data_IF_502292314716
#
_entry.id   IF_502292314716
#
_cell.length_a   1.000
_cell.length_b   1.000
_cell.length_c   1.000
_cell.angle_alpha   90.00
_cell.angle_beta   90.00
_cell.angle_gamma   90.00
#
_symmetry.space_group_name_H-M   'P 1'
#
loop_
_entity.id
_entity.type
_entity.pdbx_description
1 polymer ?
#
# COMPACT_ATOMS: atom_id res chain seq x y z
N UNK A 1 -27.98 -5.97 12.49
CA UNK A 1 -26.64 -5.62 13.80
C UNK A 1 -25.54 -4.56 12.74
N UNK A 2 -25.93 -3.35 12.52
CA UNK A 2 -24.90 -3.00 11.35
C UNK A 2 -23.10 -3.04 11.91
N UNK A 3 -22.91 -3.16 11.47
CA UNK A 3 -20.82 -3.66 11.54
C UNK A 3 -20.23 -2.01 11.13
N UNK A 4 -20.79 -1.01 10.76
CA UNK A 4 -20.21 0.38 10.58
C UNK A 4 -19.53 0.96 11.90
N UNK A 5 -18.54 1.03 12.18
CA UNK A 5 -18.16 2.45 12.73
C UNK A 5 -17.18 2.19 13.61
N UNK A 6 -15.75 1.03 13.09
CA UNK A 6 -14.12 1.52 13.46
C UNK A 6 -13.70 1.90 12.16
N UNK A 7 -13.50 3.24 12.31
CA UNK A 7 -12.77 4.22 11.68
C UNK A 7 -11.47 4.24 12.46
N UNK A 8 -10.67 3.33 11.38
CA UNK A 8 -9.44 3.07 11.30
C UNK A 8 -8.40 4.75 12.10
N UNK A 9 -7.32 4.74 11.95
CA UNK A 9 -5.67 4.02 11.62
C UNK A 9 -6.37 2.15 11.76
N UNK A 10 -5.67 1.26 11.48
CA UNK A 10 -6.01 -0.37 11.40
C UNK A 10 -4.28 -0.15 11.72
N UNK A 11 -3.52 -0.26 12.87
CA UNK A 11 -1.95 -0.27 13.06
C UNK A 11 -1.27 -1.82 13.71
N UNK A 12 -0.47 -2.53 13.06
CA UNK A 12 0.46 -3.17 13.67
C UNK A 12 1.71 -2.71 13.37
N UNK A 13 2.55 -2.90 14.71
CA UNK A 13 4.06 -2.69 14.54
C UNK A 13 4.64 -4.05 16.18
N UNK A 14 5.67 -4.40 15.23
CA UNK A 14 6.26 -5.49 15.85
C UNK A 14 7.79 -5.28 15.74
N UNK A 15 8.82 -4.93 16.55
CA UNK A 15 10.29 -4.81 16.26
C UNK A 15 10.30 -3.72 15.84
N UNK A 16 11.05 -3.69 14.03
CA UNK A 16 11.39 -2.79 13.40
C UNK A 16 10.41 -2.83 12.19
N UNK A 17 9.37 -2.90 12.36
CA UNK A 17 8.31 -3.51 10.75
C UNK A 17 6.75 -2.88 11.88
N UNK A 18 6.82 -1.79 10.77
CA UNK A 18 5.58 -0.73 10.75
C UNK A 18 4.34 -1.14 9.60
N UNK A 19 2.87 -1.78 9.90
CA UNK A 19 1.75 -1.95 9.10
C UNK A 19 0.69 -0.98 9.27
N UNK A 20 0.28 -0.15 8.24
CA UNK A 20 -0.69 0.46 8.72
C UNK A 20 -2.46 -0.10 7.37
N UNK A 21 -2.97 0.72 7.88
CA UNK A 21 -4.34 0.82 6.95
C UNK A 21 -4.84 2.08 7.40
N UNK A 22 -5.49 3.23 6.69
CA UNK A 22 -6.07 4.18 6.90
C UNK A 22 -6.89 4.44 5.63
N UNK A 23 -7.88 5.47 6.05
CA UNK A 23 -8.75 6.46 5.72
C UNK A 23 -8.20 8.36 5.64
N UNK A 24 -7.11 8.27 6.10
CA UNK A 24 -6.55 9.38 6.14
C UNK A 24 -5.61 9.78 4.93
N UNK A 25 -4.91 11.13 4.24
CA UNK A 25 -3.91 11.04 3.57
C UNK A 25 -2.56 10.48 3.76
N UNK A 26 -1.82 10.16 3.36
CA UNK A 26 -0.31 9.68 3.93
C UNK A 26 0.40 10.62 3.68
N UNK A 27 1.37 10.49 5.21
CA UNK A 27 2.40 11.18 5.08
C UNK A 27 3.69 10.57 5.03
N UNK A 28 4.69 11.26 3.84
CA UNK A 28 5.72 10.71 3.36
C UNK A 28 6.74 11.08 4.32
N UNK A 29 6.93 12.09 4.58
CA UNK A 29 7.97 12.63 6.26
C UNK A 29 7.59 11.32 7.40
N UNK A 30 6.66 10.97 8.45
CA UNK A 30 6.26 10.28 9.10
C UNK A 30 6.34 8.91 8.54
N UNK A 31 6.31 8.58 7.53
CA UNK A 31 6.43 6.83 6.97
C UNK A 31 7.78 6.49 6.91
N UNK A 32 8.63 8.10 6.38
CA UNK A 32 10.17 7.71 6.44
C UNK A 32 10.89 8.07 7.78
N UNK A 33 10.00 8.74 9.16
CA UNK A 33 10.43 8.55 10.29
C UNK A 33 10.44 7.35 10.67
N UNK A 34 9.41 6.55 10.58
CA UNK A 34 9.28 5.43 11.46
C UNK A 34 10.02 4.14 10.88
N UNK A 35 11.09 4.36 10.08
CA UNK A 35 12.37 3.53 9.92
C UNK A 35 13.29 4.10 9.73
N UNK A 36 13.58 5.46 10.59
CA UNK A 36 14.75 5.57 10.42
C UNK A 36 15.98 4.93 11.98
N UNK A 37 17.23 4.46 11.75
CA UNK A 37 17.72 4.13 12.79
C UNK A 37 19.33 4.80 12.30
N UNK A 38 20.26 4.44 13.39
CA UNK A 38 21.48 5.03 13.75
C UNK A 38 22.32 3.94 13.15
N UNK A 39 21.84 2.68 12.61
CA UNK A 39 22.68 1.63 12.14
C UNK A 39 22.36 1.50 10.20
N UNK A 40 21.17 2.93 10.02
CA UNK A 40 20.93 2.89 8.20
C UNK A 40 21.75 3.98 8.10
N UNK A 41 22.34 3.61 6.66
CA UNK A 41 23.40 4.35 5.72
C UNK A 41 22.38 5.00 4.25
N UNK A 42 21.30 4.43 4.33
CA UNK A 42 20.00 4.66 3.17
C UNK A 42 18.43 4.23 3.98
N UNK A 43 17.24 5.29 3.48
CA UNK A 43 16.74 4.99 3.49
C UNK A 43 15.74 5.19 1.95
N UNK A 44 14.94 3.87 1.32
CA UNK A 44 14.49 4.20 0.27
C UNK A 44 12.67 3.97 0.28
N UNK A 45 12.37 5.44 -0.41
CA UNK A 45 10.55 4.80 -0.01
C UNK A 45 9.95 4.95 -1.54
N UNK A 46 9.37 4.50 -1.50
CA UNK A 46 8.39 3.50 -2.68
C UNK A 46 6.66 4.59 -1.97
N UNK A 47 6.32 5.59 -3.45
CA UNK A 47 4.88 6.49 -3.18
C UNK A 47 4.04 6.15 -4.63
N UNK A 48 3.37 5.07 -4.54
CA UNK A 48 2.15 4.82 -5.26
C UNK A 48 1.23 5.75 -5.25
N UNK A 49 0.94 6.72 -6.84
CA UNK A 49 0.08 7.64 -6.65
C UNK A 49 -0.69 7.02 -7.76
N UNK A 50 -2.25 7.89 -7.43
CA UNK A 50 -3.35 7.22 -8.37
C UNK A 50 -2.89 8.69 -9.61
N UNK A 51 -3.23 7.57 -11.21
CA UNK A 51 -3.10 8.42 -12.10
C UNK A 51 -3.91 9.10 -12.89
N UNK A 52 -4.17 9.80 -13.72
CA UNK A 52 -5.64 10.74 -14.42
C UNK A 52 -6.15 9.86 -15.65
N UNK A 53 -4.83 8.40 -15.49
CA UNK A 53 -5.55 7.97 -17.31
C UNK A 53 -5.60 6.04 -16.88
N UNK A 54 -6.40 5.55 -17.64
CA UNK A 54 -6.15 4.22 -17.74
C UNK A 54 -6.12 3.86 -18.44
N UNK A 55 -6.21 2.83 -19.54
CA UNK A 55 -6.29 2.20 -20.46
C UNK A 55 -6.37 3.01 -21.80
N UNK A 56 -6.09 4.33 -21.56
CA UNK A 56 -6.74 5.54 -22.20
C UNK A 56 -7.77 6.18 -22.25
N UNK A 57 -8.78 5.78 -20.97
CA UNK A 57 -9.80 6.63 -20.51
C UNK A 57 -9.47 7.14 -19.60
N UNK A 58 -9.84 8.37 -18.87
CA UNK A 58 -9.75 9.67 -18.14
C UNK A 58 -10.28 8.86 -16.43
N UNK A 59 -9.46 8.54 -15.82
CA UNK A 59 -9.81 7.92 -14.27
C UNK A 59 -10.45 9.41 -13.67
N UNK A 60 -11.35 9.21 -12.84
CA UNK A 60 -11.71 10.33 -12.09
C UNK A 60 -11.43 10.12 -10.59
N UNK A 61 -11.47 8.79 -10.49
CA UNK A 61 -10.60 8.66 -8.61
C UNK A 61 -10.50 6.67 -8.50
N UNK A 62 -9.45 6.57 -7.82
CA UNK A 62 -9.65 5.17 -7.00
C UNK A 62 -10.08 5.22 -6.16
N UNK A 63 -11.13 3.87 -5.71
CA UNK A 63 -11.32 3.46 -4.40
C UNK A 63 -10.53 2.60 -3.94
N UNK A 64 -10.27 2.29 -2.48
CA UNK A 64 -10.07 1.21 -2.11
C UNK A 64 -10.43 0.80 -1.51
N UNK A 65 -10.87 -1.00 -0.94
CA UNK A 65 -11.14 -1.68 -0.06
C UNK A 65 -10.49 -2.72 0.56
N UNK A 66 -10.57 -3.17 1.61
CA UNK A 66 -9.46 -4.25 2.15
C UNK A 66 -10.23 -4.56 3.33
N UNK A 67 -10.35 -5.92 3.45
CA UNK A 67 -10.13 -7.08 4.55
C UNK A 67 -9.53 -6.86 5.61
N UNK A 68 -9.78 -6.36 6.37
CA UNK A 68 -8.62 -5.00 7.12
C UNK A 68 -7.78 -6.22 7.64
N UNK A 69 -8.02 -6.86 8.89
CA UNK A 69 -7.11 -8.14 9.53
C UNK A 69 -6.11 -9.29 8.78
N UNK A 70 -7.00 -9.08 7.92
CA UNK A 70 -5.73 -10.59 6.95
C UNK A 70 -5.21 -9.47 6.17
N UNK A 71 -5.68 -8.33 5.25
CA UNK A 71 -4.55 -8.03 4.26
C UNK A 71 -3.58 -7.45 5.99
N UNK A 72 -4.08 -6.64 6.87
CA UNK A 72 -2.35 -6.09 8.06
C UNK A 72 -1.34 -7.36 8.39
N UNK A 73 -2.21 -8.77 8.13
CA UNK A 73 -1.32 -9.95 8.82
C UNK A 73 -0.84 -10.07 7.61
N UNK A 74 -1.08 -10.05 6.30
CA UNK A 74 -0.44 -10.74 5.31
C UNK A 74 0.84 -9.24 5.17
N UNK A 75 0.16 -7.80 5.01
CA UNK A 75 1.28 -6.86 5.19
C UNK A 75 2.66 -6.92 6.22
N UNK A 76 2.34 -7.80 7.65
CA UNK A 76 3.41 -8.07 8.59
C UNK A 76 4.20 -8.94 8.07
N UNK A 77 3.59 -10.20 7.40
CA UNK A 77 4.05 -11.22 7.14
C UNK A 77 5.38 -11.01 5.78
N UNK A 78 5.01 -9.96 4.65
CA UNK A 78 5.80 -9.27 4.13
C UNK A 78 6.96 -8.55 4.58
N UNK A 79 6.44 -8.07 5.47
CA UNK A 79 7.38 -6.78 6.62
C UNK A 79 8.80 -7.96 7.30
N UNK A 80 8.11 -8.83 7.91
CA UNK A 80 8.96 -9.48 8.26
C UNK A 80 10.11 -10.53 7.73
N UNK A 81 9.37 -11.11 6.48
CA UNK A 81 10.53 -11.95 5.43
C UNK A 81 11.15 -10.88 4.42
N UNK A 82 10.84 -9.76 4.58
CA UNK A 82 11.84 -8.79 3.65
C UNK A 82 12.61 -8.01 4.79
N UNK A 83 12.78 -8.19 6.24
CA UNK A 83 13.43 -7.46 6.91
C UNK A 83 14.50 -8.34 6.87
N UNK A 84 14.33 -9.74 7.22
CA UNK A 84 15.60 -10.77 7.42
C UNK A 84 16.15 -11.21 5.89
N UNK A 85 15.57 -11.29 4.74
CA UNK A 85 15.83 -11.40 3.27
C UNK A 85 16.96 -10.51 3.40
N UNK A 86 16.90 -9.03 3.80
CA UNK A 86 17.50 -7.74 3.12
C UNK A 86 18.18 -7.34 4.60
N UNK A 87 18.39 -7.58 5.50
CA UNK A 87 18.84 -7.08 6.73
C UNK A 87 18.03 -5.83 6.79
N UNK A 88 17.42 -5.26 6.61
CA UNK A 88 16.46 -4.40 7.12
C UNK A 88 16.93 -3.43 8.38
N UNK A 89 16.83 -2.06 8.54
CA UNK A 89 16.96 -1.92 10.23
C UNK A 89 15.66 -1.15 10.63
N UNK A 90 14.50 -0.73 9.70
CA UNK A 90 13.46 -0.66 9.09
C UNK A 90 12.28 -0.66 8.23
N UNK A 91 11.32 -1.18 8.37
CA UNK A 91 9.99 -1.23 7.56
C UNK A 91 8.63 -0.58 8.23
N UNK A 92 8.16 0.24 7.23
CA UNK A 92 7.00 0.74 6.76
C UNK A 92 6.28 0.16 5.54
N UNK A 93 4.83 -0.20 5.51
CA UNK A 93 4.15 0.01 4.26
C UNK A 93 2.62 0.61 5.11
N UNK A 94 2.18 1.51 4.41
CA UNK A 94 1.43 2.55 4.57
C UNK A 94 0.19 2.33 3.77
N UNK A 95 -1.20 1.67 3.75
CA UNK A 95 -1.92 1.94 2.48
C UNK A 95 -3.52 2.41 2.76
N UNK A 96 -3.65 3.62 1.91
CA UNK A 96 -4.79 4.38 2.25
C UNK A 96 -6.19 3.54 1.68
N UNK A 97 -7.24 3.36 2.20
CA UNK A 97 -8.17 3.13 1.81
C UNK A 97 -9.52 4.01 1.26
N UNK A 98 -10.85 3.98 1.00
CA UNK A 98 -11.53 4.93 0.33
C UNK A 98 -11.07 5.53 -0.88
N UNK A 99 -12.05 6.45 -1.22
CA UNK A 99 -11.33 7.08 -2.38
C UNK A 99 -9.60 8.21 -2.32
N UNK A 100 -9.07 8.01 -3.50
CA UNK A 100 -7.83 8.83 -3.54
C UNK A 100 -7.61 9.22 -4.57
N UNK A 101 -7.83 10.60 -4.44
CA UNK A 101 -7.45 11.45 -5.81
C UNK A 101 -6.43 11.10 -6.44
N UNK A 102 -6.71 12.18 -7.75
CA UNK A 102 -5.43 11.70 -9.24
C UNK A 102 -4.22 12.85 -7.69
N UNK A 103 -3.12 11.85 -8.04
CA UNK A 103 -2.12 12.54 -7.03
C UNK A 103 -2.07 12.52 -6.31
N UNK A 104 -2.46 12.27 -5.72
CA UNK A 104 -2.29 11.00 -3.82
C UNK A 104 -1.76 10.14 -3.80
N UNK A 105 -1.26 9.77 -2.98
CA UNK A 105 -0.58 8.28 -2.85
C UNK A 105 -1.86 7.48 -2.08
N UNK A 106 -1.62 6.58 -2.51
CA UNK A 106 -2.67 5.15 -2.22
C UNK A 106 -1.95 3.96 -1.45
N UNK A 107 -0.72 4.18 -1.61
CA UNK A 107 0.43 3.46 -0.57
C UNK A 107 1.87 4.10 -0.31
N UNK A 108 2.38 3.94 0.70
CA UNK A 108 4.02 4.40 1.13
C UNK A 108 4.10 3.18 1.35
N UNK A 109 5.75 2.93 1.50
CA UNK A 109 6.77 1.57 1.76
C UNK A 109 7.74 2.50 1.48
N UNK A 110 8.10 2.67 3.49
CA UNK A 110 9.77 3.07 3.29
C UNK A 110 10.33 1.99 3.95
N UNK A 111 11.74 1.38 3.59
CA UNK A 111 12.37 0.49 3.94
C UNK A 111 13.96 1.46 4.30
N UNK A 112 15.06 0.86 5.41
CA UNK A 112 16.13 1.24 5.33
C UNK A 112 16.96 0.24 5.68
N UNK A 113 18.07 0.18 5.75
CA UNK A 113 19.34 -0.59 5.33
C UNK A 113 21.03 0.07 5.43
N UNK A 114 21.86 -0.79 6.03
CA UNK A 114 22.97 -0.18 6.16
C UNK A 114 23.90 0.47 4.82
N UNK A 115 22.94 -0.15 3.99
CA UNK A 115 23.61 0.31 2.42
C UNK A 115 22.76 0.60 1.35
N UNK A 116 22.53 1.41 0.56
CA UNK A 116 21.54 1.91 -0.12
C UNK A 116 20.66 0.74 -1.65
N UNK A 117 21.96 -0.40 -1.88
CA UNK A 117 21.65 -1.15 -2.97
C UNK A 117 20.57 -2.52 -2.36
N UNK A 118 20.52 -2.62 -1.43
CA UNK A 118 19.16 -3.42 -0.18
C UNK A 118 18.34 -3.02 -0.14
N UNK A 119 18.24 -1.22 0.04
CA UNK A 119 16.78 -0.37 0.30
C UNK A 119 16.13 -0.45 -0.79
N UNK A 120 17.12 -0.62 -1.84
CA UNK A 120 15.99 -0.26 -3.86
C UNK A 120 15.33 -1.58 -3.44
N UNK A 121 16.27 -2.44 -4.06
CA UNK A 121 15.74 -3.77 -3.94
C UNK A 121 14.49 -4.29 -3.56
N UNK A 122 14.65 -4.34 -1.89
CA UNK A 122 13.59 -4.37 -0.85
C UNK A 122 12.55 -3.37 -1.11
N UNK A 123 12.45 -2.19 -1.44
CA UNK A 123 11.26 -1.16 -1.66
C UNK A 123 10.80 -2.02 -2.65
N UNK A 124 11.34 -2.49 -3.78
CA UNK A 124 10.54 -3.12 -4.97
C UNK A 124 9.85 -4.06 -5.08
N UNK A 125 10.43 -5.01 -4.52
CA UNK A 125 10.06 -6.53 -3.84
C UNK A 125 8.70 -6.62 -2.93
N UNK A 126 8.86 -5.41 -1.70
CA UNK A 126 7.94 -5.16 -1.27
C UNK A 126 6.24 -4.66 -1.62
N UNK A 127 6.59 -3.81 -2.82
CA UNK A 127 5.15 -3.60 -3.83
C UNK A 127 5.49 -4.57 -4.23
N UNK A 128 5.90 -5.90 -5.13
CA UNK A 128 5.17 -6.68 -5.60
C UNK A 128 4.61 -7.83 -4.92
N UNK A 129 4.81 -7.61 -3.88
CA UNK A 129 4.77 -8.74 -2.84
C UNK A 129 3.04 -8.48 -2.34
N UNK A 130 3.18 -6.64 -2.00
CA UNK A 130 1.61 -6.61 -1.62
C UNK A 130 0.66 -7.12 -2.92
N UNK A 131 1.26 -6.45 -3.97
CA UNK A 131 0.06 -6.61 -4.81
C UNK A 131 -0.30 -7.74 -5.11
N UNK A 132 0.63 -9.15 -5.10
CA UNK A 132 0.57 -10.27 -5.63
C UNK A 132 -0.18 -10.90 -4.08
N UNK A 133 0.14 -10.75 -2.68
CA UNK A 133 -0.77 -10.97 -1.50
C UNK A 133 -1.55 -10.64 -0.69
N UNK A 134 -1.58 -9.07 -0.83
CA UNK A 134 -2.43 -8.44 0.22
C UNK A 134 -4.09 -8.06 -0.39
N UNK A 135 -5.38 -8.55 0.40
CA UNK A 135 -6.30 -8.20 0.30
C UNK A 135 -6.46 -7.22 -0.07
N UNK A 136 -6.12 -6.41 -0.42
CA UNK A 136 -6.93 -5.09 -0.97
C UNK A 136 -7.17 -5.02 -2.26
N UNK A 137 -8.33 -4.52 -2.36
CA UNK A 137 -8.70 -4.31 -3.80
C UNK A 137 -8.96 -2.51 -4.20
N UNK A 138 -8.88 -2.70 -5.94
CA UNK A 138 -9.11 -1.43 -6.47
C UNK A 138 -10.30 -1.18 -7.35
N UNK A 139 -11.04 -0.06 -7.30
CA UNK A 139 -12.17 0.27 -7.91
C UNK A 139 -11.83 1.60 -9.02
N UNK A 140 -12.08 1.95 -10.33
CA UNK A 140 -11.26 2.58 -10.98
C UNK A 140 -12.53 3.61 -11.21
N UNK A 141 -13.30 4.71 -11.07
CA UNK A 141 -14.14 5.43 -11.48
C UNK A 141 -13.91 6.16 -12.88
N UNK A 142 -14.38 5.97 -13.70
CA UNK A 142 -14.56 6.62 -14.96
C UNK A 142 -15.15 7.89 -15.16
N UNK A 143 -14.79 8.89 -16.08
CA UNK A 143 -15.94 10.22 -16.19
C UNK A 143 -17.00 9.47 -16.98
N UNK A 144 -18.30 9.22 -16.93
CA UNK A 144 -19.70 9.25 -17.52
C UNK A 144 -20.09 7.66 -17.79
N UNK A 145 -18.91 7.26 -17.13
CA UNK A 145 -19.25 5.46 -17.19
C UNK A 145 -19.12 4.92 -15.34
N UNK A 146 -19.97 3.91 -15.14
CA UNK A 146 -19.89 3.23 -13.68
C UNK A 146 -18.46 2.65 -13.72
N UNK A 147 -18.53 2.49 -12.13
CA UNK A 147 -16.80 1.95 -12.06
C UNK A 147 -16.42 0.27 -12.26
N UNK A 148 -15.07 0.04 -12.42
CA UNK A 148 -14.77 -1.38 -12.52
C UNK A 148 -14.01 -2.02 -11.19
N UNK A 149 -14.19 -2.82 -10.66
CA UNK A 149 -13.43 -3.34 -9.60
C UNK A 149 -12.44 -4.15 -9.97
N UNK A 150 -11.33 -4.04 -9.48
CA UNK A 150 -9.94 -4.72 -9.88
C UNK A 150 -9.47 -5.36 -8.67
N UNK A 151 -8.67 -6.36 -8.91
CA UNK A 151 -7.68 -6.73 -7.29
C UNK A 151 -6.53 -6.17 -7.60
N UNK A 152 -5.47 -5.81 -6.73
CA UNK A 152 -4.37 -5.42 -6.91
C UNK A 152 -3.16 -6.48 -7.47
N UNK A 153 -4.25 -7.57 -7.20
CA UNK A 153 -3.03 -8.67 -8.05
C UNK A 153 -3.36 -8.66 -9.53
N UNK A 154 -2.74 -8.46 -10.52
CA UNK A 154 -1.98 -8.41 -12.01
C UNK A 154 -2.11 -7.03 -12.44
N UNK A 155 -1.25 -6.47 -13.30
CA UNK A 155 -1.75 -5.14 -14.18
C UNK A 155 -2.62 -5.69 -15.47
N UNK A 156 -3.47 -6.74 -15.24
CA UNK A 156 -4.51 -7.59 -16.08
C UNK A 156 -5.59 -6.85 -15.98
N UNK A 157 -6.58 -6.90 -17.24
CA UNK A 157 -7.75 -6.09 -16.78
C UNK A 157 -8.73 -6.71 -16.26
N UNK A 158 -9.08 -5.59 -15.14
CA UNK A 158 -10.51 -6.93 -13.99
C UNK A 158 -11.73 -7.23 -14.68
N UNK A 159 -12.28 -8.31 -14.76
CA UNK A 159 -13.64 -8.40 -15.13
C UNK A 159 -14.83 -7.86 -14.35
N UNK A 160 -15.36 -6.95 -15.29
CA UNK A 160 -17.43 -5.98 -14.52
C UNK A 160 -17.94 -7.20 -13.81
N UNK A 161 -17.26 -7.39 -12.50
CA UNK A 161 -18.60 -7.76 -11.45
C UNK A 161 -20.06 -7.22 -11.89
N UNK A 162 -20.88 -7.49 -12.27
CA UNK A 162 -22.39 -6.89 -12.37
C UNK A 162 -22.98 -7.12 -11.13
N UNK A 163 -22.92 -6.06 -10.43
CA UNK A 163 -23.92 -6.35 -8.96
C UNK A 163 -25.60 -6.65 -9.22
N UNK A 164 -25.60 -7.95 -8.73
CA UNK A 164 -26.70 -8.66 -8.73
C UNK A 164 -27.54 -8.18 -7.52
#
# INVERSE_FOLDING_TARGET
MSQDSVQGPWELSEDRCHVSLTHNALDASKVMDMVRSPAAGAIVLFAGTTRDNFDGKPVKELQYTAYHPLALRTMMTIAHSLTDKHDLRGFAMVHRLGTVPIGEESILIAVSTPHRQAAWRAGEEALEECKRRVEVWKREEFEGEGGIWRANRDGAAGKRIDEH
#
